data_IF_414592778853
#
_entry.id   IF_414592778853
#
_cell.length_a   1.000
_cell.length_b   1.000
_cell.length_c   1.000
_cell.angle_alpha   90.00
_cell.angle_beta   90.00
_cell.angle_gamma   90.00
#
_symmetry.space_group_name_H-M   'P 1'
#
loop_
_entity.id
_entity.type
_entity.pdbx_description
1 polymer ?
#
# COMPACT_ATOMS: atom_id res chain seq x y z
N UNK A 1 12.48 -4.97 -15.11
CA UNK A 1 13.10 -6.19 -14.69
C UNK A 1 12.84 -6.28 -13.42
N UNK A 2 11.91 -6.96 -12.66
CA UNK A 2 12.21 -7.16 -11.25
C UNK A 2 13.13 -7.70 -10.40
N UNK A 3 13.32 -6.71 -9.39
CA UNK A 3 14.68 -6.72 -8.41
C UNK A 3 14.52 -7.48 -7.22
N UNK A 4 14.71 -9.05 -7.40
CA UNK A 4 14.36 -9.36 -6.73
C UNK A 4 15.18 -9.95 -5.00
N UNK A 5 16.55 -9.26 -5.21
CA UNK A 5 16.84 -8.91 -3.88
C UNK A 5 16.77 -7.70 -3.28
N UNK A 6 15.95 -6.92 -3.86
CA UNK A 6 15.00 -5.43 -3.01
C UNK A 6 14.15 -5.85 -2.28
N UNK A 7 13.77 -5.86 -1.33
CA UNK A 7 12.74 -5.89 -0.30
C UNK A 7 11.61 -5.02 -0.63
N UNK A 8 12.08 -3.82 -0.96
CA UNK A 8 11.27 -3.05 -1.37
C UNK A 8 10.96 -2.51 -3.02
N UNK A 9 11.67 -2.64 -3.67
CA UNK A 9 11.61 -2.96 -5.26
C UNK A 9 11.21 -3.55 -5.60
N UNK A 10 10.49 -4.66 -4.76
CA UNK A 10 10.18 -6.20 -5.48
C UNK A 10 8.58 -6.37 -4.97
N UNK A 11 8.56 -5.45 -4.25
CA UNK A 11 6.67 -4.95 -4.10
C UNK A 11 6.20 -4.95 -5.30
N UNK A 12 5.06 -5.17 -5.25
CA UNK A 12 3.85 -4.87 -6.53
C UNK A 12 3.44 -3.34 -6.51
N UNK A 13 3.49 -2.76 -5.31
CA UNK A 13 2.95 -1.27 -5.17
C UNK A 13 3.98 -1.05 -5.52
N UNK A 14 5.44 -0.79 -5.69
CA UNK A 14 6.22 -0.51 -5.93
C UNK A 14 6.82 -0.45 -7.29
N UNK A 15 6.79 -1.43 -8.28
CA UNK A 15 6.36 -2.29 -9.31
C UNK A 15 5.39 -1.14 -9.90
N UNK A 16 4.36 -1.15 -9.69
CA UNK A 16 3.21 -0.28 -10.48
C UNK A 16 3.71 1.27 -9.82
N UNK A 17 3.89 1.71 -9.07
CA UNK A 17 4.31 2.73 -8.63
C UNK A 17 5.73 3.30 -10.27
N UNK A 18 6.91 2.61 -10.31
CA UNK A 18 7.73 2.86 -10.77
C UNK A 18 7.99 2.06 -12.34
N UNK A 19 6.85 1.52 -12.67
CA UNK A 19 6.88 0.95 -13.95
C UNK A 19 5.56 1.45 -14.65
N UNK A 20 4.63 2.06 -13.88
CA UNK A 20 3.53 2.26 -14.77
C UNK A 20 2.94 3.99 -14.26
N UNK A 21 2.83 4.23 -12.66
CA UNK A 21 2.48 5.20 -12.44
C UNK A 21 3.32 6.95 -12.66
N UNK A 22 4.68 6.39 -12.32
CA UNK A 22 5.49 7.66 -12.65
C UNK A 22 5.53 7.37 -14.31
N UNK A 23 6.75 6.86 -14.61
CA UNK A 23 6.93 6.82 -16.29
C UNK A 23 5.64 7.10 -17.29
N UNK A 24 4.78 6.65 -17.13
CA UNK A 24 3.15 6.03 -18.12
C UNK A 24 2.16 7.84 -17.51
N UNK A 25 2.18 7.63 -16.31
CA UNK A 25 0.71 8.63 -15.85
C UNK A 25 1.46 10.00 -15.55
N UNK A 26 3.11 10.23 -15.13
CA UNK A 26 3.65 11.30 -14.72
C UNK A 26 3.05 11.81 -13.46
N UNK A 27 3.18 10.82 -12.55
CA UNK A 27 2.38 11.13 -11.23
C UNK A 27 3.94 10.60 -10.19
N UNK A 28 4.66 11.30 -10.15
CA UNK A 28 5.94 11.30 -9.28
C UNK A 28 5.27 10.78 -8.09
N UNK A 29 5.04 12.02 -6.79
CA UNK A 29 4.64 11.82 -5.40
C UNK A 29 3.14 11.63 -5.43
N UNK A 30 2.87 10.13 -5.17
CA UNK A 30 1.84 9.87 -4.81
C UNK A 30 0.49 10.63 -3.92
N UNK A 31 2.01 10.91 -2.57
CA UNK A 31 0.72 11.69 -1.49
C UNK A 31 0.43 13.06 -1.52
N UNK A 32 0.99 13.85 -2.92
CA UNK A 32 0.55 15.14 -3.53
C UNK A 32 -0.23 15.38 -4.60
N UNK A 33 -0.19 14.19 -5.26
CA UNK A 33 -0.45 14.67 -6.90
C UNK A 33 -2.12 14.02 -6.78
N UNK A 34 -2.90 15.32 -6.88
CA UNK A 34 -4.54 15.34 -6.88
C UNK A 34 -5.00 14.21 -8.11
N UNK A 35 -4.26 13.63 -8.91
CA UNK A 35 -4.84 12.64 -10.13
C UNK A 35 -5.10 11.20 -9.37
N UNK A 36 -4.62 11.15 -8.01
CA UNK A 36 -4.65 9.90 -7.32
C UNK A 36 -5.23 9.63 -6.27
N UNK A 37 -6.17 8.35 -5.75
CA UNK A 37 -6.72 8.75 -4.65
C UNK A 37 -6.87 7.02 -4.29
N UNK A 38 -7.03 6.67 -3.20
CA UNK A 38 -6.79 5.46 -2.33
C UNK A 38 -7.90 5.25 -2.04
N UNK A 39 -8.57 4.05 -2.18
CA UNK A 39 -9.76 3.39 -1.58
C UNK A 39 -9.53 2.97 -0.59
N UNK A 40 -9.96 3.02 0.80
CA UNK A 40 -9.62 2.17 1.90
C UNK A 40 -9.99 0.28 1.83
N UNK A 41 -9.20 0.05 2.13
CA UNK A 41 -9.54 -1.72 2.22
C UNK A 41 -10.78 -2.12 2.46
N UNK A 42 -11.50 -1.41 3.14
CA UNK A 42 -12.91 -2.03 3.49
C UNK A 42 -14.22 -1.38 2.93
N UNK A 43 -13.79 -1.16 1.83
CA UNK A 43 -14.56 -1.02 0.60
C UNK A 43 -14.76 -1.58 -0.54
N UNK A 44 -13.70 -2.28 -0.25
CA UNK A 44 -12.56 -3.14 -1.60
C UNK A 44 -13.52 -2.80 -2.46
N UNK A 45 -13.73 -3.88 -3.81
CA UNK A 45 -13.40 -3.54 -5.24
C UNK A 45 -14.57 -2.64 -5.64
N UNK A 46 -15.98 -2.73 -5.71
CA UNK A 46 -16.78 -2.24 -5.72
C UNK A 46 -16.46 -0.81 -5.57
N UNK A 47 -16.20 -0.31 -4.67
CA UNK A 47 -15.75 1.11 -4.21
C UNK A 47 -15.01 1.95 -5.55
N UNK A 48 -13.97 1.25 -6.12
CA UNK A 48 -13.28 1.17 -7.13
C UNK A 48 -13.89 0.76 -8.56
N UNK A 49 -14.63 0.40 -8.84
CA UNK A 49 -15.41 0.13 -10.27
C UNK A 49 -16.39 1.29 -10.07
N UNK A 50 -16.91 1.84 -8.94
CA UNK A 50 -18.29 2.76 -8.83
C UNK A 50 -17.20 4.26 -9.45
N UNK A 51 -15.67 4.47 -8.96
CA UNK A 51 -15.36 5.52 -9.11
C UNK A 51 -14.76 5.71 -10.48
N UNK A 52 -14.24 4.40 -11.52
CA UNK A 52 -14.18 4.42 -12.80
C UNK A 52 -15.26 4.29 -13.18
N UNK A 53 -16.92 3.77 -13.33
CA UNK A 53 -17.64 4.15 -13.97
C UNK A 53 -18.93 4.90 -13.79
N UNK A 54 -18.24 6.04 -13.20
CA UNK A 54 -18.66 7.12 -12.86
C UNK A 54 -17.99 8.43 -13.66
N UNK A 55 -16.98 8.33 -14.04
CA UNK A 55 -16.03 8.82 -14.94
C UNK A 55 -14.83 10.06 -14.03
N UNK A 56 -15.02 9.55 -13.11
CA UNK A 56 -14.55 10.32 -11.50
C UNK A 56 -13.12 9.91 -11.74
N UNK A 57 -12.69 8.98 -11.81
CA UNK A 57 -10.98 8.28 -12.58
C UNK A 57 -11.30 7.42 -13.77
N UNK A 58 -10.34 7.43 -13.86
CA UNK A 58 -9.97 7.25 -15.81
C UNK A 58 -9.53 5.58 -15.73
N UNK A 59 -9.19 4.95 -14.35
CA UNK A 59 -8.90 3.71 -14.18
C UNK A 59 -8.27 3.68 -12.19
N UNK A 60 -8.69 2.44 -12.11
CA UNK A 60 -8.72 1.69 -11.08
C UNK A 60 -7.47 0.22 -10.84
N UNK A 61 -6.70 0.40 -10.28
CA UNK A 61 -5.69 -0.92 -9.97
C UNK A 61 -5.69 -1.38 -8.53
N UNK A 62 -5.53 -3.15 -8.32
CA UNK A 62 -5.84 -3.21 -7.50
C UNK A 62 -4.95 -4.85 -7.33
N UNK A 63 -4.21 -4.56 -6.21
CA UNK A 63 -3.21 -5.36 -5.71
C UNK A 63 -3.63 -6.61 -4.43
N UNK A 64 -2.84 -7.48 -4.57
CA UNK A 64 -2.66 -8.49 -3.46
C UNK A 64 -2.30 -8.01 -2.65
N UNK A 65 -3.26 -8.42 -1.22
CA UNK A 65 -2.52 -8.43 0.02
C UNK A 65 -1.09 -7.96 -0.16
N UNK A 66 -0.04 -7.31 0.68
CA UNK A 66 1.39 -7.66 0.94
C UNK A 66 1.76 -8.37 1.95
N UNK A 67 1.96 -9.62 1.90
CA UNK A 67 2.18 -10.90 2.31
C UNK A 67 2.76 -10.62 3.72
N UNK A 68 3.01 -11.28 4.82
CA UNK A 68 3.04 -11.16 6.04
C UNK A 68 5.41 -10.94 5.81
N UNK A 69 4.93 -12.11 5.12
CA UNK A 69 7.13 -12.37 4.63
C UNK A 69 7.52 -11.46 4.34
N UNK A 70 6.71 -10.78 2.66
CA UNK A 70 7.64 -9.47 2.22
C UNK A 70 7.20 -8.35 3.55
N UNK A 71 6.49 -8.06 4.10
CA UNK A 71 6.68 -7.04 4.96
C UNK A 71 7.70 -7.25 6.46
N UNK A 72 7.58 -8.32 7.09
CA UNK A 72 8.89 -8.80 7.41
C UNK A 72 10.28 -8.35 6.80
N UNK A 73 10.37 -9.00 5.85
CA UNK A 73 11.46 -8.70 5.15
C UNK A 73 11.83 -7.27 4.63
N UNK A 74 10.97 -6.16 4.42
CA UNK A 74 11.61 -5.29 4.61
C UNK A 74 12.05 -4.22 6.04
N UNK A 75 11.03 -5.03 6.97
CA UNK A 75 11.65 -4.68 8.47
C UNK A 75 12.60 -5.28 8.75
N UNK A 76 13.40 -6.33 8.14
CA UNK A 76 14.33 -6.71 8.90
C UNK A 76 15.27 -6.65 7.70
N UNK A 77 15.27 -5.38 6.55
CA UNK A 77 16.50 -4.71 6.00
C UNK A 77 16.07 -2.81 6.72
N UNK A 78 15.89 -2.89 7.31
CA UNK A 78 15.09 -1.19 8.14
C UNK A 78 15.11 -0.40 7.59
N UNK A 79 14.41 -1.04 6.08
CA UNK A 79 13.56 0.00 5.42
C UNK A 79 12.02 0.29 5.72
N UNK A 80 11.90 0.73 5.02
CA UNK A 80 10.12 1.82 5.10
C UNK A 80 9.44 1.16 4.00
N UNK A 81 8.00 0.88 4.43
CA UNK A 81 7.16 0.40 3.74
C UNK A 81 6.49 1.44 2.38
N UNK A 82 6.61 1.28 1.67
CA UNK A 82 6.44 2.42 0.32
C UNK A 82 4.80 2.81 0.85
N UNK A 83 4.41 4.08 0.50
CA UNK A 83 3.07 4.84 1.02
C UNK A 83 2.07 3.63 0.43
N UNK A 84 0.87 3.55 1.20
CA UNK A 84 -0.35 2.91 0.77
C UNK A 84 0.18 1.28 0.26
N UNK A 85 0.65 0.82 0.58
CA UNK A 85 1.24 -0.85 0.18
C UNK A 85 0.34 -1.64 1.21
N UNK A 86 -0.22 -1.20 2.58
CA UNK A 86 -0.86 -1.99 3.16
C UNK A 86 -2.08 -1.22 3.55
N UNK A 87 -2.87 -2.17 4.10
CA UNK A 87 -4.19 -2.03 5.12
C UNK A 87 -4.50 -2.48 6.29
N UNK A 88 -4.51 -2.31 7.53
CA UNK A 88 -4.24 -2.75 8.72
C UNK A 88 -5.94 -2.73 9.13
N UNK A 89 -6.31 -4.28 9.75
CA UNK A 89 -7.73 -3.99 10.62
C UNK A 89 -8.07 -4.47 11.68
N UNK A 90 -8.21 -3.79 12.70
CA UNK A 90 -8.41 -2.87 13.20
C UNK A 90 -7.61 -1.96 12.99
N UNK A 91 -7.19 -0.57 13.06
CA UNK A 91 -6.08 0.32 13.06
C UNK A 91 -5.65 0.26 14.27
N UNK A 92 -4.58 -0.39 14.64
CA UNK A 92 -4.24 -0.16 16.24
C UNK A 92 -4.12 0.99 16.74
N UNK A 93 -5.76 0.95 17.81
CA UNK A 93 -5.66 2.11 18.53
C UNK A 93 -4.36 2.60 19.57
N UNK A 94 -4.27 3.55 18.36
CA UNK A 94 -3.07 4.69 19.28
C UNK A 94 -3.60 4.82 20.74
N UNK A 95 -2.48 4.95 21.70
CA UNK A 95 -2.33 4.94 23.02
C UNK A 95 -2.91 3.87 23.82
N UNK A 96 -2.85 2.33 23.21
CA UNK A 96 -2.66 1.75 23.93
C UNK A 96 -1.41 1.28 24.66
N UNK A 97 -1.43 0.92 25.90
CA UNK A 97 0.10 0.41 26.43
C UNK A 97 -0.60 -1.22 27.02
N UNK A 98 -0.02 -2.08 26.41
CA UNK A 98 0.12 -3.39 27.23
C UNK A 98 1.06 -3.33 28.31
N UNK A 99 0.37 -3.69 29.31
CA UNK A 99 1.80 -4.32 30.49
C UNK A 99 1.29 -5.37 31.25
N UNK A 100 2.03 -6.03 30.81
CA UNK A 100 2.51 -7.74 31.22
C UNK A 100 2.30 -7.41 32.69
N UNK A 101 1.18 -8.12 33.53
CA UNK A 101 1.32 -8.51 35.14
C UNK A 101 2.00 -9.70 35.21
N UNK A 102 2.96 -9.71 35.85
CA UNK A 102 3.84 -10.54 36.47
C UNK A 102 2.72 -11.25 37.29
N UNK A 103 2.18 -12.93 36.82
CA UNK A 103 1.97 -13.94 37.56
C UNK A 103 3.29 -14.02 38.42
N UNK A 104 2.37 -14.12 40.10
CA UNK A 104 3.35 -14.99 40.90
C UNK A 104 3.53 -16.08 40.63
#
# INVERSE_FOLDING_TARGET
RIPWDDPVQRLDVSLLAGELIEPILGIADQRRDERIDFVGGIRGLEALEKRVDSGEMAVAFSLYPTSMEALMAVADAGEVMPPKSTWFEPKLADGLVSHLLGGR
#
